data_IF_058222777037
#
_entry.id   IF_058222777037
#
_cell.length_a   1.000
_cell.length_b   1.000
_cell.length_c   1.000
_cell.angle_alpha   90.00
_cell.angle_beta   90.00
_cell.angle_gamma   90.00
#
_symmetry.space_group_name_H-M   'P 1'
#
loop_
_entity.id
_entity.type
_entity.pdbx_description
1 polymer ?
#
# COMPACT_ATOMS: atom_id res chain seq x y z
N UNK A 1 -17.97 8.52 -21.19
CA UNK A 1 -16.92 9.53 -20.27
C UNK A 1 -17.33 10.15 -19.20
N UNK A 2 -16.89 9.98 -18.30
CA UNK A 2 -17.40 10.36 -16.93
C UNK A 2 -16.91 11.91 -16.38
N UNK A 3 -17.60 12.68 -16.23
CA UNK A 3 -17.75 14.19 -16.56
C UNK A 3 -16.54 14.22 -14.98
N UNK A 4 -16.81 13.71 -13.86
CA UNK A 4 -15.63 13.23 -12.86
C UNK A 4 -15.44 12.05 -12.57
N UNK A 5 -13.59 11.74 -12.17
CA UNK A 5 -13.16 11.00 -11.98
C UNK A 5 -13.40 11.13 -10.24
N UNK A 6 -14.21 10.70 -9.03
CA UNK A 6 -14.35 10.58 -7.83
C UNK A 6 -13.38 9.36 -7.16
N UNK A 7 -11.95 10.29 -6.76
CA UNK A 7 -10.69 9.80 -6.35
C UNK A 7 -10.84 9.84 -4.48
N UNK A 8 -11.07 8.51 -3.86
CA UNK A 8 -11.21 8.48 -2.68
C UNK A 8 -10.34 7.44 -2.15
N UNK A 9 -9.89 7.20 -0.51
CA UNK A 9 -9.10 6.27 0.11
C UNK A 9 -10.67 4.75 0.12
N UNK A 10 -10.49 3.56 -0.02
CA UNK A 10 -10.95 2.82 0.36
C UNK A 10 -11.39 2.66 1.77
N UNK A 11 -10.08 2.83 2.17
CA UNK A 11 -10.70 2.94 4.01
C UNK A 11 -11.42 4.01 4.28
N UNK A 12 -12.17 4.97 3.88
CA UNK A 12 -13.33 5.26 3.99
C UNK A 12 -14.39 5.29 3.75
N UNK A 13 -14.60 3.86 3.18
CA UNK A 13 -15.95 3.50 2.20
C UNK A 13 -16.59 2.75 3.53
N UNK A 14 -15.93 2.42 4.82
CA UNK A 14 -16.58 2.33 5.78
C UNK A 14 -17.66 3.51 6.68
N UNK A 15 -17.40 4.58 6.12
CA UNK A 15 -18.53 5.85 6.40
C UNK A 15 -19.53 5.96 4.90
N UNK A 16 -20.66 5.96 5.53
CA UNK A 16 -21.32 5.57 5.17
C UNK A 16 -21.93 7.00 4.52
N UNK A 17 -21.58 8.14 4.87
CA UNK A 17 -21.69 9.32 4.62
C UNK A 17 -21.07 9.73 3.54
N UNK A 18 -19.89 9.09 2.97
CA UNK A 18 -19.40 9.69 1.49
C UNK A 18 -19.81 9.02 0.77
N UNK A 19 -21.00 7.62 0.54
CA UNK A 19 -21.64 7.26 -0.38
C UNK A 19 -22.47 8.00 -0.14
N UNK A 20 -23.13 8.36 0.27
CA UNK A 20 -24.21 9.49 0.29
C UNK A 20 -23.88 10.80 -0.42
N UNK A 21 -22.33 11.41 -0.07
CA UNK A 21 -22.18 12.62 -0.57
C UNK A 21 -21.84 12.14 -2.19
N UNK A 22 -21.39 11.19 -2.58
CA UNK A 22 -21.26 10.63 -4.19
C UNK A 22 -22.35 11.17 -4.80
N UNK A 23 -23.49 10.39 -4.26
CA UNK A 23 -24.68 10.33 -4.77
C UNK A 23 -25.45 11.76 -5.49
N UNK A 24 -24.96 12.24 -4.09
CA UNK A 24 -25.84 14.15 -4.29
C UNK A 24 -25.18 14.99 -4.98
N UNK A 25 -23.77 14.85 -5.09
CA UNK A 25 -22.73 15.29 -5.87
C UNK A 25 -23.43 14.71 -7.33
N UNK A 26 -23.68 13.87 -7.87
CA UNK A 26 -24.06 13.12 -9.05
C UNK A 26 -25.15 13.92 -9.48
N UNK A 27 -26.19 13.53 -8.69
CA UNK A 27 -27.97 14.41 -8.60
C UNK A 27 -27.25 15.82 -9.24
N UNK A 28 -26.69 16.49 -8.67
CA UNK A 28 -26.72 17.57 -8.52
C UNK A 28 -25.87 18.30 -9.76
N UNK A 29 -24.77 17.60 -10.55
CA UNK A 29 -24.04 17.92 -11.63
C UNK A 29 -24.93 17.03 -12.60
N UNK A 30 -25.62 16.24 -12.38
CA UNK A 30 -26.77 15.62 -13.58
C UNK A 30 -27.11 16.86 -13.79
N UNK A 31 -28.73 17.38 -12.87
CA UNK A 31 -29.30 18.27 -13.03
C UNK A 31 -29.05 19.53 -13.29
N UNK A 32 -28.20 20.14 -12.79
CA UNK A 32 -27.52 21.18 -13.31
C UNK A 32 -26.56 21.35 -14.61
N UNK A 33 -26.07 20.42 -15.11
CA UNK A 33 -25.04 20.02 -16.57
C UNK A 33 -26.21 19.50 -17.74
N UNK A 34 -27.64 19.03 -17.03
CA UNK A 34 -28.24 18.54 -18.07
C UNK A 34 -27.74 17.15 -18.61
N UNK A 35 -26.93 16.17 -17.86
CA UNK A 35 -26.12 15.06 -18.16
C UNK A 35 -27.34 13.91 -17.65
N UNK A 36 -27.15 12.85 -18.12
CA UNK A 36 -27.31 11.34 -18.23
C UNK A 36 -26.51 11.15 -16.39
N UNK A 37 -27.33 10.76 -15.54
CA UNK A 37 -26.83 10.44 -14.77
C UNK A 37 -25.59 9.35 -13.97
N UNK A 38 -25.79 8.42 -15.54
CA UNK A 38 -24.90 7.25 -14.96
C UNK A 38 -23.59 7.55 -15.95
N UNK A 39 -23.35 8.87 -16.72
CA UNK A 39 -22.48 9.53 -17.36
C UNK A 39 -21.85 10.47 -16.28
N UNK A 40 -21.97 10.88 -14.96
CA UNK A 40 -21.67 12.21 -14.27
C UNK A 40 -20.53 11.88 -13.55
N UNK A 41 -20.62 10.77 -13.06
CA UNK A 41 -19.24 10.55 -11.93
C UNK A 41 -18.91 9.16 -12.28
N UNK A 42 -17.36 9.30 -12.08
CA UNK A 42 -17.06 7.57 -11.88
C UNK A 42 -16.57 7.20 -10.38
N UNK A 43 -17.08 6.35 -9.85
CA UNK A 43 -16.39 6.12 -8.85
C UNK A 43 -16.00 4.60 -8.49
N UNK A 44 -14.82 4.16 -8.17
CA UNK A 44 -14.54 2.19 -8.15
C UNK A 44 -15.33 1.99 -7.19
N UNK A 45 -16.41 1.44 -7.00
CA UNK A 45 -17.33 0.89 -6.56
C UNK A 45 -17.79 -0.68 -6.49
N UNK A 46 -17.26 -1.33 -7.55
CA UNK A 46 -17.01 -2.84 -7.26
C UNK A 46 -15.73 -3.74 -7.47
N UNK A 47 -15.87 -4.96 -6.74
CA UNK A 47 -15.02 -5.75 -6.95
C UNK A 47 -14.56 -6.18 -8.15
N UNK A 48 -13.80 -5.66 -8.72
CA UNK A 48 -13.52 -6.36 -10.46
C UNK A 48 -12.18 -6.26 -10.14
N UNK A 49 -11.61 -7.95 -9.79
CA UNK A 49 -10.63 -8.88 -10.01
C UNK A 49 -9.44 -7.70 -10.43
N UNK A 50 -8.17 -7.52 -9.93
CA UNK A 50 -6.10 -7.52 -10.49
C UNK A 50 -6.77 -6.34 -11.43
N UNK A 51 -5.37 -6.61 -12.61
CA UNK A 51 -5.29 -5.68 -13.76
C UNK A 51 -6.71 -5.38 -14.76
N UNK A 52 -7.82 -6.14 -14.46
CA UNK A 52 -8.99 -5.24 -15.09
C UNK A 52 -9.50 -4.07 -14.50
N UNK A 53 -9.46 -4.45 -12.98
CA UNK A 53 -9.24 -2.87 -12.34
C UNK A 53 -8.23 -2.01 -12.84
N UNK A 54 -7.47 -2.18 -12.68
CA UNK A 54 -6.31 -0.94 -12.61
C UNK A 54 -6.04 -0.24 -14.20
N UNK A 55 -6.50 -1.43 -15.29
CA UNK A 55 -7.17 -0.69 -16.80
C UNK A 55 -8.06 0.11 -16.89
N UNK A 56 -9.20 -0.60 -15.90
CA UNK A 56 -10.59 -0.06 -15.62
C UNK A 56 -10.16 1.83 -15.10
N UNK A 57 -9.68 1.88 -14.15
CA UNK A 57 -9.15 3.31 -13.62
C UNK A 57 -8.12 3.87 -14.80
N UNK A 58 -6.69 3.28 -14.78
CA UNK A 58 -6.08 3.55 -15.72
C UNK A 58 -7.49 4.98 -17.27
N UNK A 59 -8.01 3.78 -17.32
CA UNK A 59 -8.94 4.19 -18.47
C UNK A 59 -10.01 5.73 -18.20
N UNK A 60 -10.57 5.44 -17.17
CA UNK A 60 -11.16 6.54 -16.58
C UNK A 60 -10.43 7.39 -16.04
N UNK A 61 -9.38 7.70 -15.76
CA UNK A 61 -8.31 8.55 -15.56
C UNK A 61 -7.59 9.39 -16.86
N UNK A 62 -7.30 8.54 -17.31
CA UNK A 62 -7.51 8.93 -18.92
C UNK A 62 -8.11 9.71 -19.86
N UNK A 63 -10.11 9.89 -19.74
CA UNK A 63 -10.70 10.30 -20.26
C UNK A 63 -11.71 11.00 -19.62
N UNK A 64 -11.82 11.17 -18.42
CA UNK A 64 -12.63 11.86 -17.34
C UNK A 64 -12.01 13.74 -17.60
N UNK A 65 -13.38 14.52 -16.94
CA UNK A 65 -13.16 15.48 -17.09
C UNK A 65 -12.47 16.93 -16.27
N UNK A 66 -12.90 16.08 -15.36
CA UNK A 66 -12.35 16.31 -13.84
C UNK A 66 -11.93 15.60 -13.14
N UNK A 67 -10.97 15.80 -12.24
CA UNK A 67 -10.25 14.80 -11.06
C UNK A 67 -10.96 15.20 -10.03
N UNK A 68 -11.77 15.12 -8.98
CA UNK A 68 -11.85 14.64 -7.73
C UNK A 68 -11.17 13.85 -6.58
N UNK A 69 -10.21 14.69 -6.09
CA UNK A 69 -9.39 14.21 -5.04
C UNK A 69 -10.31 14.25 -3.47
N UNK A 70 -10.21 13.21 -2.82
CA UNK A 70 -11.32 13.51 -1.61
C UNK A 70 -10.22 13.27 -0.53
N UNK A 71 -10.07 14.52 0.41
CA UNK A 71 -8.99 14.92 1.23
C UNK A 71 -9.33 14.28 2.27
N UNK A 72 -8.78 12.97 2.96
CA UNK A 72 -9.03 12.41 4.16
C UNK A 72 -7.52 11.84 4.41
N UNK A 73 -7.09 12.14 6.20
CA UNK A 73 -6.16 11.47 6.74
C UNK A 73 -5.70 10.12 5.66
N UNK A 74 -6.69 9.12 5.55
CA UNK A 74 -6.67 8.08 4.50
C UNK A 74 -6.36 8.09 3.07
N UNK A 75 -7.20 9.43 2.43
CA UNK A 75 -6.46 9.46 1.16
C UNK A 75 -4.96 10.08 1.11
N UNK A 76 -3.96 10.67 1.91
CA UNK A 76 -2.68 11.02 1.59
C UNK A 76 -2.30 9.80 1.87
N UNK A 77 -2.73 8.94 2.96
CA UNK A 77 -1.65 7.45 3.27
C UNK A 77 -1.78 6.75 2.40
N UNK A 78 -2.99 6.56 1.45
CA UNK A 78 -3.46 5.39 0.32
C UNK A 78 -2.46 5.96 -0.99
N UNK A 79 -1.62 4.76 -1.17
CA UNK A 79 -0.94 4.43 -2.19
C UNK A 79 -1.37 4.67 -3.51
N UNK A 80 -2.65 3.94 -4.07
CA UNK A 80 -3.45 3.69 -5.15
C UNK A 80 -4.10 5.51 -5.28
N UNK A 81 -4.43 6.37 -3.99
CA UNK A 81 -4.71 7.21 -4.84
C UNK A 81 -3.81 8.72 -4.88
N UNK A 82 -2.42 7.83 -4.13
CA UNK A 82 -1.04 8.52 -5.25
C UNK A 82 -0.91 8.59 -6.07
N UNK A 83 -1.08 7.30 -6.40
CA UNK A 83 -0.83 6.88 -8.14
C UNK A 83 -1.77 7.49 -9.14
N UNK A 84 -3.33 7.87 -8.84
CA UNK A 84 -4.13 8.26 -9.57
C UNK A 84 -4.08 9.79 -9.43
N UNK A 85 -3.59 10.29 -8.88
CA UNK A 85 -3.02 11.52 -8.60
C UNK A 85 -1.86 11.63 -9.25
N UNK A 86 -0.86 11.27 -9.64
CA UNK A 86 0.71 11.31 -10.39
C UNK A 86 0.25 11.01 -11.88
N UNK A 87 -0.59 9.94 -12.07
CA UNK A 87 -1.92 9.77 -13.48
C UNK A 87 -2.20 10.48 -14.45
N UNK A 88 -3.18 11.59 -13.00
CA UNK A 88 -3.88 12.86 -13.64
C UNK A 88 -3.10 13.73 -14.03
N UNK A 89 -2.12 14.19 -13.18
CA UNK A 89 -0.86 15.03 -13.27
C UNK A 89 0.10 15.28 -14.08
N UNK A 90 0.37 13.51 -14.67
CA UNK A 90 1.08 13.21 -15.82
C UNK A 90 0.43 14.08 -17.18
N UNK A 91 -1.15 13.71 -17.18
CA UNK A 91 -1.72 13.88 -18.18
C UNK A 91 -2.26 15.81 -18.34
N UNK A 92 -2.18 16.24 -17.03
CA UNK A 92 -2.37 17.56 -16.88
C UNK A 92 -0.93 18.46 -17.73
N UNK A 93 0.47 17.96 -17.21
CA UNK A 93 1.37 18.43 -17.93
C UNK A 93 1.34 17.71 -19.44
N UNK A 94 0.98 17.06 -19.92
CA UNK A 94 1.43 16.57 -21.28
C UNK A 94 0.28 17.90 -22.59
N UNK A 95 -0.73 17.75 -21.23
CA UNK A 95 -1.78 18.46 -22.07
C UNK A 95 -1.30 20.19 -22.01
N UNK A 96 -0.34 20.65 -21.11
CA UNK A 96 0.13 22.04 -21.06
C UNK A 96 1.25 21.92 -22.40
N UNK A 97 2.53 20.55 -22.20
CA UNK A 97 3.03 21.15 -23.48
C UNK A 97 2.66 21.13 -24.51
N UNK A 98 1.55 20.62 -24.85
CA UNK A 98 0.94 20.75 -26.32
C UNK A 98 0.25 21.76 -26.66
N UNK A 99 -0.54 22.12 -25.75
CA UNK A 99 -1.26 23.63 -25.49
C UNK A 99 -1.02 25.08 -25.02
N UNK A 100 0.04 24.82 -24.07
CA UNK A 100 0.57 25.51 -23.45
C UNK A 100 -0.66 26.48 -22.18
N UNK A 101 -1.09 25.60 -22.19
CA UNK A 101 -2.58 26.09 -21.39
C UNK A 101 -2.80 24.67 -20.13
N UNK A 102 -2.58 25.06 -18.85
CA UNK A 102 -3.08 24.24 -17.77
C UNK A 102 -4.45 23.97 -17.52
N UNK A 103 -5.36 23.25 -17.78
CA UNK A 103 -6.29 23.50 -17.52
C UNK A 103 -6.93 23.45 -15.95
N UNK A 104 -7.64 23.80 -15.46
CA UNK A 104 -8.53 23.55 -13.70
C UNK A 104 -9.24 22.54 -13.49
N UNK A 105 -8.45 21.53 -13.62
CA UNK A 105 -9.40 19.98 -13.70
C UNK A 105 -9.33 19.45 -12.55
N UNK A 106 -8.45 19.91 -11.19
CA UNK A 106 -8.08 19.26 -10.01
C UNK A 106 -9.59 20.24 -9.29
N UNK A 107 -10.52 19.38 -8.75
CA UNK A 107 -11.21 19.67 -7.81
C UNK A 107 -11.75 19.06 -6.74
N UNK A 108 -10.77 19.25 -5.66
CA UNK A 108 -10.65 18.54 -4.35
C UNK A 108 -11.51 18.62 -3.22
N UNK A 109 -12.00 17.97 -2.65
CA UNK A 109 -13.24 18.07 -1.37
C UNK A 109 -12.36 17.56 -0.03
N UNK A 110 -12.32 18.81 0.95
CA UNK A 110 -11.90 18.54 2.02
C UNK A 110 -13.34 17.47 2.85
N UNK A 111 -12.86 16.28 2.96
CA UNK A 111 -13.65 15.09 3.28
C UNK A 111 -13.63 15.72 5.34
N UNK A 112 -12.05 15.47 5.22
CA UNK A 112 -11.74 15.61 7.05
C UNK A 112 -10.96 16.64 7.19
N UNK A 113 -10.85 17.41 8.25
CA UNK A 113 -9.66 18.35 8.24
C UNK A 113 -8.59 17.28 8.16
N UNK A 114 -7.79 17.68 7.35
CA UNK A 114 -6.04 17.11 7.55
C UNK A 114 -5.15 17.74 8.59
N UNK A 115 -4.58 17.31 9.18
CA UNK A 115 -4.01 18.17 10.41
C UNK A 115 -2.18 17.92 9.24
N UNK A 116 -1.67 18.81 9.44
CA UNK A 116 -0.23 18.69 9.07
C UNK A 116 0.15 19.36 7.81
N UNK A 117 1.23 19.30 7.06
CA UNK A 117 1.49 19.84 5.64
C UNK A 117 1.02 19.09 4.81
N UNK A 118 0.15 19.45 3.73
CA UNK A 118 -0.01 18.63 2.77
C UNK A 118 1.19 18.59 1.62
N UNK A 119 0.97 17.20 0.62
CA UNK A 119 1.75 17.01 0.11
C UNK A 119 2.10 18.14 -1.08
N UNK A 120 3.32 18.10 -1.56
CA UNK A 120 3.44 19.36 -2.20
C UNK A 120 2.66 19.68 -3.22
N UNK A 121 1.59 18.27 -4.13
CA UNK A 121 0.98 18.62 -5.40
C UNK A 121 -0.05 19.29 -4.71
N UNK A 122 -0.83 18.78 -3.74
CA UNK A 122 -1.83 19.07 -2.84
C UNK A 122 -1.94 20.60 -2.57
N UNK A 123 -0.39 20.99 -2.27
CA UNK A 123 -0.56 22.21 -1.91
C UNK A 123 -0.40 23.18 -2.95
N UNK A 124 0.02 22.76 -3.95
CA UNK A 124 0.19 23.95 -5.38
C UNK A 124 -0.89 24.27 -5.39
N UNK A 125 -2.06 23.63 -5.81
CA UNK A 125 -3.24 24.34 -5.56
C UNK A 125 -4.23 24.96 -4.77
N UNK A 126 -4.87 25.97 -5.72
CA UNK A 126 -5.34 27.07 -4.85
C UNK A 126 -6.48 26.11 -4.04
N UNK A 127 -6.80 26.93 -2.63
CA UNK A 127 -7.74 26.17 -1.45
C UNK A 127 -8.84 27.26 -1.58
N UNK A 128 -9.82 26.45 -2.09
CA UNK A 128 -11.45 27.18 -2.71
C UNK A 128 -11.80 27.53 -1.43
N UNK A 129 -11.63 26.57 0.03
CA UNK A 129 -12.36 26.60 1.16
C UNK A 129 -13.14 27.65 1.48
N UNK A 130 -12.04 28.48 1.01
CA UNK A 130 -12.58 30.10 1.60
C UNK A 130 -14.14 30.32 1.23
N UNK A 131 -14.53 30.03 -0.35
CA UNK A 131 -15.63 29.96 -1.14
C UNK A 131 -16.93 29.71 -0.76
N UNK A 132 -16.93 28.35 0.59
CA UNK A 132 -17.54 27.40 1.10
C UNK A 132 -17.85 27.70 2.21
N UNK A 133 -17.60 28.58 2.78
CA UNK A 133 -18.05 28.89 4.28
C UNK A 133 -17.34 28.22 5.59
N UNK A 134 -17.03 28.83 6.68
CA UNK A 134 -16.36 28.85 7.58
C UNK A 134 -16.27 27.28 8.53
N UNK A 135 -18.04 26.72 8.14
CA UNK A 135 -18.03 25.59 8.86
C UNK A 135 -17.20 24.35 8.04
N UNK A 136 -17.33 24.67 7.12
CA UNK A 136 -16.67 23.55 6.12
C UNK A 136 -15.21 23.62 6.26
N UNK A 137 -14.56 24.54 6.16
CA UNK A 137 -13.24 25.12 6.32
C UNK A 137 -12.90 24.44 7.87
N UNK A 138 -13.52 24.35 8.86
CA UNK A 138 -13.29 24.29 10.05
C UNK A 138 -13.38 22.80 9.93
N UNK A 139 -14.26 21.79 9.93
CA UNK A 139 -14.71 20.70 10.64
C UNK A 139 -14.91 19.63 9.17
N UNK A 140 -15.01 19.98 7.72
CA UNK A 140 -14.81 19.28 6.31
C UNK A 140 -16.24 18.89 6.21
N UNK A 141 -16.12 18.64 5.16
CA UNK A 141 -17.26 18.06 4.81
C UNK A 141 -18.25 16.95 5.14
N UNK A 142 -17.53 15.90 5.57
CA UNK A 142 -18.12 14.99 6.65
C UNK A 142 -19.59 15.32 7.33
N UNK A 143 -18.71 16.45 8.07
CA UNK A 143 -19.32 17.00 9.34
C UNK A 143 -20.72 17.45 8.78
N UNK A 144 -20.61 18.27 7.79
CA UNK A 144 -21.77 18.86 7.12
C UNK A 144 -23.10 18.22 6.79
N UNK A 145 -23.12 17.23 6.31
CA UNK A 145 -23.67 15.46 5.54
C UNK A 145 -23.81 15.25 6.80
N UNK A 146 -23.34 15.15 8.05
CA UNK A 146 -23.91 14.29 8.73
C UNK A 146 -24.54 15.17 9.97
N UNK A 147 -24.61 16.53 10.12
CA UNK A 147 -25.31 17.09 11.28
C UNK A 147 -26.50 17.69 10.49
N UNK A 148 -27.59 17.31 11.22
CA UNK A 148 -28.80 18.10 10.99
C UNK A 148 -28.68 19.93 11.03
N UNK A 149 -28.35 19.93 11.82
CA UNK A 149 -28.13 21.35 12.15
C UNK A 149 -27.39 22.52 10.87
N UNK A 150 -26.77 21.37 10.43
CA UNK A 150 -25.57 22.08 8.89
C UNK A 150 -26.22 21.91 7.46
N UNK A 151 -27.59 20.94 7.57
CA UNK A 151 -28.11 20.64 6.67
C UNK A 151 -28.39 21.81 5.23
N UNK A 152 -28.73 23.18 5.61
CA UNK A 152 -28.64 23.99 4.64
C UNK A 152 -26.86 24.45 4.37
N UNK A 153 -26.46 24.53 4.89
CA UNK A 153 -24.60 24.68 5.15
C UNK A 153 -24.39 23.28 3.48
N UNK A 154 -24.97 22.36 4.00
CA UNK A 154 -24.14 21.46 3.06
C UNK A 154 -25.06 21.24 1.67
N UNK A 155 -26.26 21.59 1.42
CA UNK A 155 -27.06 22.02 0.15
C UNK A 155 -26.67 23.18 -0.37
N UNK A 156 -25.53 24.50 0.30
CA UNK A 156 -25.57 25.20 -0.15
C UNK A 156 -24.03 24.91 -0.51
N UNK A 157 -23.02 23.95 0.00
CA UNK A 157 -21.87 23.52 -0.16
C UNK A 157 -21.97 22.89 -1.72
N UNK A 158 -22.86 21.57 -1.60
CA UNK A 158 -23.36 20.97 -2.94
C UNK A 158 -23.60 21.72 -4.27
N UNK A 159 -24.44 22.80 -4.13
CA UNK A 159 -24.97 23.58 -5.26
C UNK A 159 -23.50 24.13 -5.38
N UNK A 160 -22.67 24.95 -4.84
CA UNK A 160 -21.60 26.01 -5.38
C UNK A 160 -20.43 24.76 -6.06
N UNK A 161 -20.54 23.87 -5.23
CA UNK A 161 -19.55 22.26 -5.37
C UNK A 161 -19.30 21.83 -7.06
N UNK A 162 -20.86 21.84 -7.32
CA UNK A 162 -21.73 21.02 -8.63
C UNK A 162 -20.86 21.83 -9.12
N UNK A 163 -21.18 23.53 -9.43
CA UNK A 163 -20.87 24.49 -10.86
C UNK A 163 -19.86 24.49 -10.72
N UNK A 164 -18.54 24.34 -9.40
CA UNK A 164 -17.36 24.26 -9.79
C UNK A 164 -16.59 22.94 -10.65
N UNK A 165 -17.59 22.12 -10.50
CA UNK A 165 -17.43 20.85 -11.38
C UNK A 165 -17.28 21.10 -12.97
N UNK A 166 -18.58 21.51 -12.85
CA UNK A 166 -19.11 22.08 -14.52
C UNK A 166 -18.44 22.69 -15.27
N UNK A 167 -18.13 24.21 -14.54
CA UNK A 167 -16.85 25.17 -15.04
C UNK A 167 -15.55 24.48 -15.31
N UNK A 168 -15.04 23.43 -14.82
CA UNK A 168 -14.25 22.71 -14.63
C UNK A 168 -13.57 21.95 -15.84
N UNK A 169 -15.20 21.14 -16.35
CA UNK A 169 -15.40 20.31 -17.14
C UNK A 169 -15.43 21.29 -18.90
N UNK A 170 -15.54 22.29 -18.63
CA UNK A 170 -15.76 23.00 -20.12
C UNK A 170 -14.11 23.16 -20.64
N UNK A 171 -13.41 23.27 -20.12
CA UNK A 171 -11.87 23.16 -20.69
C UNK A 171 -10.96 22.17 -20.48
N UNK A 172 -11.41 20.56 -20.32
CA UNK A 172 -11.09 19.48 -19.87
C UNK A 172 -9.11 18.90 -20.20
N UNK A 173 -8.25 18.72 -20.11
CA UNK A 173 -7.16 17.94 -20.54
C UNK A 173 -7.71 16.95 -21.58
N UNK A 174 -6.82 17.09 -22.75
CA UNK A 174 -7.15 15.88 -23.96
C UNK A 174 -6.91 14.68 -23.00
N UNK A 175 -7.46 14.00 -23.98
CA UNK A 175 -7.20 12.08 -23.35
C UNK A 175 -5.83 11.96 -23.66
N UNK A 176 -5.44 11.13 -22.37
CA UNK A 176 -3.49 10.38 -22.33
C UNK A 176 -3.81 9.57 -21.75
N UNK A 177 -3.40 8.13 -22.36
CA UNK A 177 -3.41 7.05 -21.82
C UNK A 177 -2.51 6.69 -20.66
N UNK A 178 -2.59 5.73 -20.00
CA UNK A 178 -2.84 5.32 -18.46
C UNK A 178 -2.81 3.81 -18.90
N UNK A 179 -1.30 3.46 -19.14
CA UNK A 179 -1.42 1.38 -19.71
C UNK A 179 -1.28 0.62 -17.93
N UNK A 180 -0.37 1.83 -17.36
CA UNK A 180 -0.50 0.57 -15.87
C UNK A 180 -0.72 1.80 -14.96
N UNK A 181 -1.99 1.94 -14.40
CA UNK A 181 -1.66 2.47 -13.22
C UNK A 181 -0.98 2.35 -11.62
N UNK A 182 -0.74 1.17 -11.81
CA UNK A 182 -0.03 0.61 -10.26
C UNK A 182 1.81 0.43 -10.58
N UNK A 183 2.20 0.45 -11.71
CA UNK A 183 3.62 1.10 -11.60
C UNK A 183 3.81 2.43 -12.06
N UNK A 184 2.87 3.24 -11.85
CA UNK A 184 3.01 4.94 -10.90
C UNK A 184 3.72 5.30 -10.27
N UNK A 185 4.70 6.67 -9.99
CA UNK A 185 5.30 6.47 -8.60
C UNK A 185 3.87 7.26 -7.73
N UNK A 186 3.98 6.70 -6.69
CA UNK A 186 3.07 7.63 -5.77
C UNK A 186 3.24 9.41 -5.36
N UNK A 187 1.88 9.92 -5.51
CA UNK A 187 2.31 11.25 -5.71
C UNK A 187 2.65 11.17 -4.68
N UNK A 188 2.04 10.79 -3.18
CA UNK A 188 2.17 11.39 -1.75
C UNK A 188 3.75 11.35 -1.30
N UNK A 189 4.28 10.32 -1.88
CA UNK A 189 5.72 9.67 -1.16
C UNK A 189 6.14 10.98 -1.07
N UNK A 190 7.40 11.58 -0.47
CA UNK A 190 8.07 12.26 -0.08
C UNK A 190 9.19 12.55 -1.11
N UNK A 191 9.08 13.57 -1.75
CA UNK A 191 10.56 13.71 -2.96
C UNK A 191 11.49 13.60 -2.87
N UNK A 192 11.71 12.61 -3.10
CA UNK A 192 13.47 12.18 -3.25
C UNK A 192 13.95 13.75 -3.75
N UNK A 193 14.53 14.58 -3.10
CA UNK A 193 15.35 15.58 -3.28
C UNK A 193 16.29 15.02 -4.25
N UNK A 194 16.61 14.94 -5.53
CA UNK A 194 18.00 15.00 -6.43
C UNK A 194 19.50 15.17 -5.85
N UNK A 195 20.12 14.25 -5.04
CA UNK A 195 21.45 14.78 -4.34
C UNK A 195 22.12 15.83 -5.79
N UNK A 196 22.63 16.60 -5.04
CA UNK A 196 23.93 16.83 -6.06
C UNK A 196 24.80 15.58 -6.62
N UNK A 197 24.85 15.53 -7.99
CA UNK A 197 26.05 14.74 -8.06
C UNK A 197 27.20 15.56 -7.34
N UNK A 198 27.51 15.19 -6.55
CA UNK A 198 29.42 14.87 -6.14
C UNK A 198 29.55 14.53 -4.46
N UNK A 199 30.26 13.25 -4.63
CA UNK A 199 30.88 12.64 -3.64
C UNK A 199 31.02 12.81 -1.77
N UNK A 200 30.16 12.80 -0.92
CA UNK A 200 30.54 12.93 0.43
C UNK A 200 29.35 12.38 1.35
N UNK A 201 28.61 11.65 1.38
CA UNK A 201 27.34 11.10 2.43
C UNK A 201 27.48 11.72 3.57
N UNK A 202 27.22 12.83 4.05
CA UNK A 202 27.52 13.24 5.58
C UNK A 202 26.18 12.39 6.51
N UNK A 203 27.47 12.12 7.48
CA UNK A 203 27.42 10.95 8.39
C UNK A 203 26.14 11.25 9.52
N UNK A 204 25.28 12.23 9.50
CA UNK A 204 23.86 12.84 10.03
C UNK A 204 22.60 11.62 9.42
N UNK A 205 22.71 11.48 8.50
CA UNK A 205 21.36 10.84 7.74
C UNK A 205 21.54 9.38 7.49
N UNK A 206 22.49 8.46 8.30
CA UNK A 206 22.61 7.29 8.22
C UNK A 206 22.08 6.69 9.77
N UNK A 207 21.49 7.74 10.21
CA UNK A 207 20.83 6.85 11.56
C UNK A 207 19.09 6.17 11.86
N UNK A 208 18.60 6.35 10.52
CA UNK A 208 17.26 6.17 10.14
C UNK A 208 17.56 4.42 10.13
N UNK A 209 16.90 3.40 10.80
CA UNK A 209 16.97 2.27 10.16
C UNK A 209 15.99 2.07 9.05
N UNK A 210 16.03 0.86 8.45
CA UNK A 210 15.62 0.20 6.89
C UNK A 210 13.90 0.35 7.34
N UNK A 211 14.20 1.58 5.52
CA UNK A 211 13.03 2.68 5.47
C UNK A 211 11.78 1.78 4.99
N UNK A 212 12.71 0.48 3.64
CA UNK A 212 11.67 -0.13 3.15
C UNK A 212 11.63 -1.51 3.13
N UNK A 213 10.08 -1.94 3.22
CA UNK A 213 9.87 -3.80 3.44
C UNK A 213 9.45 -4.09 2.39
N UNK A 214 9.82 -5.03 1.89
CA UNK A 214 9.63 -6.37 0.71
C UNK A 214 8.35 -6.94 1.05
N UNK A 215 6.99 -7.29 0.75
CA UNK A 215 6.28 -8.05 1.29
C UNK A 215 6.49 -9.26 -0.46
N UNK A 216 6.78 -10.23 -0.07
CA UNK A 216 7.23 -11.59 -0.69
C UNK A 216 5.61 -12.71 -0.56
N UNK A 217 4.74 -12.80 -1.51
CA UNK A 217 3.86 -13.43 -1.42
C UNK A 217 3.80 -14.56 -2.34
N UNK A 218 3.61 -15.79 -1.22
CA UNK A 218 3.54 -16.73 -1.89
C UNK A 218 2.11 -17.93 -1.75
N UNK A 219 1.52 -17.45 -3.20
CA UNK A 219 -0.08 -17.52 -3.25
C UNK A 219 -0.12 -18.53 -4.23
N UNK A 220 -0.52 -19.43 -4.34
CA UNK A 220 -1.50 -20.20 -5.65
C UNK A 220 -2.25 -18.98 -6.32
N UNK A 221 -2.88 -19.12 -7.71
CA UNK A 221 -3.58 -18.00 -8.83
C UNK A 221 -5.35 -19.24 -8.13
N UNK A 222 -6.15 -18.31 -8.62
CA UNK A 222 -7.49 -19.06 -8.28
C UNK A 222 -7.46 -20.51 -9.78
N UNK A 223 -6.83 -20.33 -10.90
CA UNK A 223 -6.35 -21.37 -11.26
C UNK A 223 -5.97 -22.51 -11.15
N UNK A 224 -4.79 -22.51 -10.69
CA UNK A 224 -3.62 -23.45 -9.65
C UNK A 224 -4.38 -23.63 -8.48
N UNK A 225 -5.10 -23.41 -7.72
CA UNK A 225 -6.00 -23.73 -6.65
C UNK A 225 -7.12 -24.73 -7.07
N UNK A 226 -7.81 -24.63 -8.39
CA UNK A 226 -8.67 -25.45 -8.59
C UNK A 226 -8.82 -26.46 -8.06
N UNK A 227 -7.59 -27.57 -8.27
CA UNK A 227 -7.50 -28.81 -7.94
C UNK A 227 -6.69 -28.88 -6.63
N UNK A 228 -6.79 -28.26 -6.25
CA UNK A 228 -6.01 -28.15 -4.25
C UNK A 228 -7.08 -27.68 -3.45
N UNK A 229 -7.42 -26.65 -3.67
CA UNK A 229 -8.69 -26.09 -2.43
C UNK A 229 -9.96 -26.41 -2.70
N UNK A 230 -10.47 -27.34 -2.92
CA UNK A 230 -12.36 -27.47 -3.77
C UNK A 230 -12.91 -26.91 -3.52
N UNK A 231 -13.13 -26.29 -1.89
CA UNK A 231 -14.03 -25.77 -0.85
C UNK A 231 -14.00 -24.28 -0.66
N UNK A 232 -12.53 -23.63 -0.86
CA UNK A 232 -12.45 -22.56 -0.45
C UNK A 232 -11.73 -21.37 -2.06
N UNK A 233 -12.15 -21.98 -2.52
CA UNK A 233 -11.71 -21.09 -3.97
C UNK A 233 -11.97 -19.36 -3.91
N UNK A 234 -13.12 -18.90 -3.47
CA UNK A 234 -13.56 -17.77 -3.09
C UNK A 234 -12.28 -17.00 -2.38
N UNK A 235 -11.47 -17.27 -1.50
CA UNK A 235 -10.16 -17.18 -0.78
C UNK A 235 -9.83 -16.27 -1.84
N UNK A 236 -9.00 -17.01 -3.24
CA UNK A 236 -8.35 -16.60 -4.10
C UNK A 236 -8.74 -15.85 -5.47
N UNK A 237 -7.90 -14.80 -6.04
CA UNK A 237 -8.06 -14.53 -6.78
C UNK A 237 -7.29 -14.43 -7.84
N UNK A 238 -7.53 -13.80 -9.41
CA UNK A 238 -6.66 -14.08 -10.29
C UNK A 238 -5.04 -13.50 -9.96
N UNK A 239 -4.89 -12.09 -9.37
CA UNK A 239 -4.20 -11.96 -8.57
C UNK A 239 -3.43 -12.02 -7.54
N UNK A 240 -1.53 -11.75 -7.13
CA UNK A 240 -1.68 -12.15 -5.71
C UNK A 240 -2.00 -11.27 -4.68
N UNK A 241 -2.05 -10.17 -4.87
CA UNK A 241 -3.16 -8.96 -4.34
C UNK A 241 -4.55 -9.53 -4.25
N UNK A 242 -5.68 -10.05 -4.60
CA UNK A 242 -6.56 -11.02 -4.39
C UNK A 242 -6.69 -11.54 -2.88
N UNK A 243 -5.75 -12.43 -2.85
CA UNK A 243 -5.97 -13.10 -1.58
C UNK A 243 -6.56 -12.77 -0.80
N UNK A 244 -7.68 -13.63 0.12
CA UNK A 244 -8.69 -12.80 1.14
C UNK A 244 -8.23 -14.15 1.60
N UNK A 245 -7.52 -14.72 3.01
CA UNK A 245 -7.25 -16.07 3.67
C UNK A 245 -8.34 -16.26 4.56
N UNK A 246 -8.83 -14.69 4.79
CA UNK A 246 -10.12 -14.57 6.31
C UNK A 246 -11.07 -14.83 5.63
N UNK A 247 -11.44 -14.73 4.22
CA UNK A 247 -12.69 -15.07 3.55
C UNK A 247 -13.45 -16.03 3.96
N UNK A 248 -15.10 -16.13 4.81
CA UNK A 248 -15.69 -14.72 4.44
C UNK A 248 -15.51 -13.91 5.65
N UNK A 249 -14.77 -14.30 6.82
CA UNK A 249 -15.04 -13.55 8.17
C UNK A 249 -14.08 -12.40 7.73
N UNK A 250 -13.34 -11.84 6.87
CA UNK A 250 -12.85 -10.47 6.57
C UNK A 250 -13.15 -10.93 4.96
N UNK A 251 -13.36 -9.75 4.22
CA UNK A 251 -13.34 -9.55 2.59
C UNK A 251 -12.04 -9.28 2.40
N UNK A 252 -11.24 -8.29 3.27
CA UNK A 252 -9.73 -7.52 2.79
C UNK A 252 -9.44 -8.06 2.26
N UNK A 253 -8.45 -7.84 1.31
CA UNK A 253 -6.81 -8.33 0.93
C UNK A 253 -5.73 -8.40 1.78
N UNK A 254 -4.92 -9.57 2.35
CA UNK A 254 -4.26 -8.79 3.36
C UNK A 254 -2.94 -8.61 2.88
N UNK A 255 -2.70 -8.22 1.34
CA UNK A 255 -1.92 -7.71 0.73
C UNK A 255 -1.74 -6.58 1.18
N UNK A 256 -2.78 -5.37 0.76
CA UNK A 256 -3.19 -4.07 0.62
C UNK A 256 -3.52 -4.16 2.45
N UNK A 257 -3.39 -4.88 3.66
CA UNK A 257 -3.54 -4.61 4.72
C UNK A 257 -2.30 -4.71 5.37
N UNK A 258 -1.45 -5.54 4.94
CA UNK A 258 0.00 -5.52 4.87
C UNK A 258 0.86 -4.16 4.83
N UNK A 259 0.43 -3.77 3.81
CA UNK A 259 1.13 -2.14 2.92
C UNK A 259 0.54 -1.46 3.74
N UNK A 260 -0.94 -1.63 4.19
CA UNK A 260 -0.84 -0.33 5.18
C UNK A 260 -0.70 -0.19 6.77
N UNK A 261 -0.21 -1.68 7.53
CA UNK A 261 0.64 -1.29 8.32
C UNK A 261 2.15 -1.17 8.62
N UNK A 262 2.88 -1.04 6.99
CA UNK A 262 3.85 -0.91 6.93
C UNK A 262 4.14 0.84 6.50
N UNK A 263 2.82 1.65 5.89
CA UNK A 263 2.36 2.98 5.82
C UNK A 263 2.44 3.56 7.31
N UNK A 264 1.84 2.85 8.36
CA UNK A 264 1.55 3.34 9.96
C UNK A 264 2.65 3.12 10.00
N UNK A 265 3.92 3.26 9.57
CA UNK A 265 4.71 3.19 10.20
C UNK A 265 6.25 3.74 9.27
N UNK A 266 5.99 4.42 8.41
CA UNK A 266 6.59 5.73 7.41
C UNK A 266 7.39 4.57 6.96
N UNK A 267 6.88 3.49 6.20
CA UNK A 267 7.68 2.19 5.63
C UNK A 267 7.33 2.22 4.06
N UNK A 268 8.14 2.54 3.38
CA UNK A 268 8.00 2.36 2.07
C UNK A 268 7.82 0.04 1.72
N UNK A 269 6.97 0.41 1.13
CA UNK A 269 6.21 -1.31 0.77
C UNK A 269 6.15 -1.33 -0.05
N UNK A 270 7.55 -2.57 -0.84
CA UNK A 270 7.07 -3.21 -2.06
C UNK A 270 6.32 -4.70 -1.89
N UNK A 271 5.44 -4.99 -3.11
CA UNK A 271 4.84 -6.41 -3.18
C UNK A 271 5.19 -6.86 -4.39
N UNK A 272 5.68 -8.21 -4.16
CA UNK A 272 6.33 -8.88 -5.50
C UNK A 272 5.95 -10.35 -5.10
N UNK A 273 5.86 -11.54 -6.54
CA UNK A 273 5.69 -12.48 -6.39
C UNK A 273 6.75 -13.30 -5.27
N UNK A 274 6.18 -14.95 -4.69
CA UNK A 274 7.48 -15.52 -4.45
C UNK A 274 8.04 -16.25 -5.71
N UNK A 275 9.33 -15.90 -6.14
CA UNK A 275 9.58 -16.58 -7.29
C UNK A 275 10.89 -16.36 -7.07
N UNK A 276 12.37 -16.86 -7.70
CA UNK A 276 13.74 -16.50 -7.82
C UNK A 276 14.58 -15.69 -7.24
N UNK A 277 13.79 -14.12 -7.98
CA UNK A 277 14.25 -12.97 -7.49
C UNK A 277 14.48 -12.91 -5.95
N UNK A 278 13.60 -13.29 -5.16
CA UNK A 278 13.49 -13.68 -4.20
C UNK A 278 14.96 -13.67 -2.93
N UNK A 279 15.74 -15.06 -3.89
CA UNK A 279 17.03 -15.10 -3.16
C UNK A 279 17.89 -13.74 -3.38
N UNK A 280 17.65 -12.42 -4.65
CA UNK A 280 18.66 -11.90 -4.81
C UNK A 280 18.36 -10.88 -3.87
N UNK A 281 16.91 -10.70 -3.01
CA UNK A 281 16.92 -10.24 -2.37
C UNK A 281 17.64 -10.33 -0.40
N UNK A 282 17.41 -11.64 -0.41
CA UNK A 282 17.70 -12.61 0.78
C UNK A 282 19.70 -12.28 0.64
N UNK A 283 19.83 -12.59 -0.20
CA UNK A 283 21.51 -12.91 -0.22
C UNK A 283 22.12 -11.57 -0.66
N UNK A 284 21.84 -10.71 -1.06
CA UNK A 284 22.51 -9.32 -0.90
C UNK A 284 22.75 -8.39 -0.10
N UNK A 285 24.02 -7.36 -0.92
CA UNK A 285 23.83 -5.85 0.15
C UNK A 285 22.74 -5.71 0.71
N UNK A 286 21.73 -5.67 -0.30
CA UNK A 286 20.37 -5.31 0.14
C UNK A 286 19.92 -5.41 1.79
N UNK A 287 20.57 -6.31 1.68
CA UNK A 287 19.76 -7.21 3.15
C UNK A 287 20.21 -6.01 4.23
N UNK A 288 20.99 -5.47 4.40
CA UNK A 288 21.22 -4.33 5.73
C UNK A 288 20.19 -3.15 5.19
N UNK A 289 19.67 -2.96 4.32
CA UNK A 289 18.60 -1.47 3.75
C UNK A 289 17.44 -2.23 3.85
N UNK A 290 16.86 -3.42 3.94
CA UNK A 290 15.52 -3.62 3.24
C UNK A 290 15.19 -4.86 4.35
N UNK A 291 13.73 -4.56 4.96
CA UNK A 291 12.80 -5.83 5.45
C UNK A 291 11.97 -6.40 4.37
N UNK A 292 12.52 -8.41 4.66
CA UNK A 292 11.42 -9.14 3.46
C UNK A 292 10.73 -9.51 4.74
N UNK A 293 9.60 -9.51 4.07
CA UNK A 293 8.20 -10.27 4.66
C UNK A 293 7.78 -11.42 3.86
N UNK A 294 7.79 -12.45 4.24
CA UNK A 294 7.17 -13.55 3.79
C UNK A 294 5.81 -13.54 4.07
N UNK A 295 5.16 -13.80 2.99
CA UNK A 295 3.44 -13.95 3.62
C UNK A 295 3.39 -15.44 2.70
N UNK A 296 2.84 -16.96 3.28
CA UNK A 296 2.79 -17.81 2.58
C UNK A 296 1.86 -18.32 2.98
N UNK A 297 0.98 -18.66 1.83
CA UNK A 297 -0.35 -19.39 1.88
C UNK A 297 -0.02 -20.85 2.33
N UNK A 298 -0.45 -22.24 3.00
CA UNK A 298 -0.11 -22.90 3.46
C UNK A 298 -0.75 -23.98 2.46
N UNK A 299 -1.37 -23.77 1.45
CA UNK A 299 -2.12 -24.82 0.23
C UNK A 299 -1.20 -24.58 -0.74
N UNK A 300 -0.31 -23.10 -0.99
CA UNK A 300 0.46 -23.13 -2.25
C UNK A 300 1.57 -24.09 -1.70
N UNK A 301 1.90 -24.55 -1.05
CA UNK A 301 2.79 -26.32 -0.70
C UNK A 301 2.34 -27.43 -1.50
N UNK A 302 1.10 -27.00 -1.88
CA UNK A 302 0.54 -28.18 -2.96
C UNK A 302 1.12 -28.04 -3.98
N UNK A 303 1.61 -26.68 -4.76
CA UNK A 303 2.03 -26.44 -6.13
C UNK A 303 3.45 -26.98 -5.91
N UNK A 304 3.69 -27.57 -7.42
CA UNK A 304 5.02 -27.80 -7.48
C UNK A 304 6.04 -26.72 -7.57
N UNK A 305 5.65 -26.05 -8.42
CA UNK A 305 6.48 -24.09 -7.93
C UNK A 305 7.11 -23.58 -6.93
N UNK A 306 6.20 -24.00 -6.18
CA UNK A 306 6.69 -23.48 -4.28
C UNK A 306 7.73 -24.33 -3.59
N UNK A 307 7.30 -25.71 -3.92
CA UNK A 307 7.73 -26.77 -2.94
C UNK A 307 9.00 -26.64 -3.51
N UNK A 308 9.79 -26.46 -4.81
CA UNK A 308 11.32 -25.98 -5.25
C UNK A 308 11.73 -24.80 -4.86
N UNK A 309 10.96 -23.96 -5.01
CA UNK A 309 11.61 -22.52 -3.99
C UNK A 309 11.41 -22.61 -2.28
N UNK A 310 10.35 -23.44 -1.78
CA UNK A 310 10.56 -23.42 -0.50
C UNK A 310 12.16 -24.19 0.54
N UNK A 311 12.24 -25.38 -0.30
CA UNK A 311 13.34 -26.46 -0.38
C UNK A 311 14.21 -25.20 -0.36
N UNK A 312 14.61 -24.54 -1.49
CA UNK A 312 15.68 -23.83 -1.54
C UNK A 312 15.89 -22.57 -0.36
N UNK A 313 14.50 -22.31 0.29
CA UNK A 313 14.48 -21.12 0.88
C UNK A 313 14.88 -21.23 2.31
N UNK A 314 14.53 -22.53 2.56
CA UNK A 314 14.78 -23.48 4.23
C UNK A 314 16.72 -23.28 3.97
N UNK A 315 16.61 -23.38 3.37
CA UNK A 315 18.07 -23.77 3.36
C UNK A 315 19.20 -22.07 3.24
N UNK A 316 18.10 -20.99 3.11
CA UNK A 316 18.99 -19.59 3.05
C UNK A 316 18.51 -19.41 4.59
N UNK A 317 19.52 -18.51 5.06
CA UNK A 317 20.01 -17.99 6.49
C UNK A 317 19.79 -16.50 6.09
N UNK A 318 18.32 -15.80 6.25
CA UNK A 318 18.72 -14.43 6.73
C UNK A 318 18.48 -13.77 7.83
N UNK A 319 18.64 -12.34 8.78
CA UNK A 319 18.26 -11.93 9.42
C UNK A 319 17.28 -10.85 9.40
N UNK A 320 17.13 -10.49 8.69
CA UNK A 320 16.11 -8.91 8.22
C UNK A 320 14.84 -9.73 7.51
N UNK A 321 14.72 -10.51 7.79
CA UNK A 321 13.48 -11.98 7.13
C UNK A 321 13.28 -12.34 8.02
N UNK A 322 11.38 -12.84 7.62
CA UNK A 322 10.15 -13.56 8.41
C UNK A 322 9.15 -13.98 7.49
N UNK A 323 8.88 -14.92 7.84
CA UNK A 323 7.50 -16.14 7.36
C UNK A 323 6.43 -15.93 8.14
N UNK A 324 5.29 -15.44 7.68
CA UNK A 324 3.74 -15.29 8.32
C UNK A 324 3.22 -15.94 7.46
N UNK A 325 2.57 -16.69 8.31
CA UNK A 325 1.19 -18.28 7.56
C UNK A 325 -0.19 -17.51 7.72
N UNK A 326 -1.26 -16.98 7.42
CA UNK A 326 -2.53 -16.25 7.93
C UNK A 326 -3.21 -17.16 7.84
N UNK A 327 -2.88 -18.26 9.06
CA UNK A 327 -4.02 -19.26 9.18
C UNK A 327 -3.40 -19.38 10.48
N UNK A 328 -4.74 -20.55 10.96
CA UNK A 328 -3.93 -21.17 12.64
C UNK A 328 -3.82 -22.32 12.32
N UNK A 329 -2.29 -22.41 12.12
CA UNK A 329 -1.69 -23.71 12.26
C UNK A 329 -1.87 -24.77 13.36
N UNK A 330 -2.34 -24.62 14.37
CA UNK A 330 -2.25 -25.38 15.55
C UNK A 330 -3.72 -26.09 15.34
N UNK A 331 -4.85 -25.02 14.40
CA UNK A 331 -6.19 -25.74 14.35
C UNK A 331 -6.22 -26.82 13.30
N UNK A 332 -5.58 -26.07 12.09
CA UNK A 332 -5.40 -26.16 11.15
C UNK A 332 -5.04 -28.26 11.15
N UNK A 333 -3.68 -28.49 12.25
CA UNK A 333 -2.98 -29.29 12.08
C UNK A 333 -3.89 -30.67 12.75
N UNK A 334 -5.03 -30.23 13.47
CA UNK A 334 -6.21 -31.31 13.99
C UNK A 334 -6.77 -32.05 12.93
N UNK A 335 -6.92 -31.10 11.17
CA UNK A 335 -7.94 -32.01 10.41
C UNK A 335 -6.45 -32.63 9.96
N UNK A 336 -7.42 -34.02 9.07
CA UNK A 336 -6.47 -34.74 7.99
C UNK A 336 -5.78 -34.08 7.14
N UNK A 337 -6.67 -33.32 6.58
CA UNK A 337 -6.05 -32.84 5.34
C UNK A 337 -4.95 -31.66 5.87
N UNK A 338 -5.50 -30.67 6.68
CA UNK A 338 -4.18 -29.60 7.21
C UNK A 338 -3.60 -30.09 8.13
N UNK A 339 -3.26 -31.50 8.59
CA UNK A 339 -2.03 -32.13 9.07
C UNK A 339 -0.85 -32.49 8.13
N UNK A 340 -1.65 -32.97 6.65
CA UNK A 340 -0.57 -32.87 5.76
C UNK A 340 -0.17 -31.67 5.35
N UNK A 341 -0.87 -30.74 5.07
CA UNK A 341 -0.42 -29.35 4.70
C UNK A 341 0.69 -28.47 5.68
N UNK A 342 0.27 -28.86 6.64
CA UNK A 342 1.35 -28.75 7.76
C UNK A 342 2.68 -29.41 7.75
N UNK A 343 2.61 -30.60 7.67
CA UNK A 343 3.85 -31.40 7.06
C UNK A 343 4.67 -30.96 6.15
N UNK A 344 3.88 -31.01 5.15
CA UNK A 344 4.79 -30.52 3.74
C UNK A 344 5.20 -29.09 3.99
N UNK A 345 4.98 -28.21 4.64
CA UNK A 345 5.13 -26.93 5.11
C UNK A 345 6.34 -27.28 6.05
N UNK A 346 6.51 -27.85 6.51
CA UNK A 346 7.62 -28.24 7.93
C UNK A 346 8.54 -28.94 7.30
N UNK A 347 8.42 -29.70 6.21
CA UNK A 347 9.41 -30.48 5.31
C UNK A 347 9.86 -29.20 4.14
N UNK A 348 9.62 -28.20 3.65
CA UNK A 348 9.47 -27.46 2.85
C UNK A 348 10.01 -25.86 3.83
N UNK A 349 10.07 -25.41 4.99
CA UNK A 349 10.46 -24.63 5.55
C UNK A 349 10.87 -24.74 7.12
N UNK A 350 11.30 -25.94 7.37
CA UNK A 350 11.22 -26.70 9.02
C UNK A 350 12.25 -25.59 9.42
N UNK A 351 13.76 -25.52 8.87
CA UNK A 351 14.57 -24.62 9.83
C UNK A 351 14.19 -23.10 9.72
N UNK A 352 13.17 -22.42 8.84
CA UNK A 352 12.61 -21.47 9.42
C UNK A 352 11.50 -21.46 10.98
N UNK A 353 10.80 -22.64 10.88
CA UNK A 353 9.89 -23.11 11.73
C UNK A 353 10.49 -22.87 13.29
N UNK A 354 11.99 -23.77 13.13
CA UNK A 354 12.64 -24.39 14.09
C UNK A 354 13.77 -23.53 14.48
N UNK A 355 14.05 -22.32 13.60
CA UNK A 355 15.03 -21.30 13.86
C UNK A 355 15.35 -20.73 15.35
N UNK A 356 13.70 -20.80 16.06
CA UNK A 356 13.93 -19.65 17.17
C UNK A 356 13.85 -18.22 16.72
N UNK A 357 13.71 -17.74 18.16
CA UNK A 357 13.75 -15.89 17.71
C UNK A 357 12.85 -15.88 16.68
N UNK A 358 11.83 -15.95 16.69
CA UNK A 358 10.48 -15.79 16.21
C UNK A 358 10.50 -15.47 14.51
N UNK A 359 11.40 -15.71 12.99
CA UNK A 359 11.37 -15.52 12.12
C UNK A 359 10.23 -16.62 11.33
N UNK A 360 9.39 -17.03 12.16
CA UNK A 360 8.27 -17.73 11.66
C UNK A 360 6.91 -17.51 12.54
N UNK A 361 5.98 -17.46 11.79
CA UNK A 361 4.79 -17.26 12.51
C UNK A 361 3.63 -17.81 11.28
N UNK A 362 2.76 -18.28 12.68
CA UNK A 362 1.82 -19.17 12.31
C UNK A 362 0.31 -19.12 13.09
N UNK A 363 0.39 -18.71 13.71
CA UNK A 363 -0.89 -18.77 14.82
C UNK A 363 -1.66 -17.04 14.56
N UNK A 364 -2.33 -17.38 13.29
CA UNK A 364 -2.70 -15.68 13.05
C UNK A 364 -4.18 -16.13 12.51
N UNK A 365 -4.79 -16.48 13.48
CA UNK A 365 -6.43 -16.91 13.15
C UNK A 365 -7.33 -15.69 12.67
N UNK A 366 -7.00 -14.99 12.82
CA UNK A 366 -8.08 -13.16 11.78
C UNK A 366 -6.59 -12.69 11.09
N UNK A 367 -7.57 -11.80 10.75
CA UNK A 367 -6.99 -10.37 10.03
C UNK A 367 -6.30 -9.56 11.29
N UNK A 368 -7.03 -8.97 12.33
CA UNK A 368 -6.29 -8.28 12.92
C UNK A 368 -5.43 -9.22 13.72
N UNK A 369 -5.13 -10.13 14.57
CA UNK A 369 -4.47 -10.73 14.56
C UNK A 369 -3.04 -10.93 13.25
N UNK A 370 -3.05 -10.67 12.11
CA UNK A 370 -2.21 -11.05 10.89
C UNK A 370 -1.83 -9.21 11.30
N UNK A 371 -2.45 -8.35 11.14
CA UNK A 371 -1.96 -6.84 11.28
C UNK A 371 -1.10 -6.67 12.63
N UNK A 372 -1.99 -7.17 13.44
CA UNK A 372 -0.82 -7.41 14.81
C UNK A 372 0.32 -7.85 14.92
N UNK A 373 0.75 -9.10 14.87
CA UNK A 373 1.93 -9.44 14.28
C UNK A 373 2.47 -9.03 13.43
N UNK A 374 2.20 -8.92 12.23
CA UNK A 374 2.84 -7.95 11.38
C UNK A 374 3.40 -6.47 11.84
N UNK A 375 2.83 -5.71 12.66
CA UNK A 375 3.52 -5.05 13.18
C UNK A 375 4.36 -5.03 14.26
N UNK A 376 4.08 -5.93 15.11
CA UNK A 376 5.57 -6.25 16.26
C UNK A 376 6.27 -6.71 14.85
N UNK A 377 6.42 -7.66 14.10
CA UNK A 377 7.40 -8.43 13.55
C UNK A 377 8.68 -7.18 12.74
N UNK A 378 7.47 -5.79 12.42
CA UNK A 378 8.55 -4.77 11.25
C UNK A 378 9.38 -3.74 12.60
N UNK A 379 8.82 -3.85 13.95
CA UNK A 379 9.63 -3.49 15.32
C UNK A 379 10.83 -4.34 15.10
N UNK A 380 10.86 -5.30 15.58
CA UNK A 380 11.38 -6.55 16.03
C UNK A 380 13.06 -5.94 15.24
N UNK A 381 12.86 -6.45 13.66
CA UNK A 381 13.71 -6.81 12.92
C UNK A 381 14.26 -5.19 12.91
N UNK A 382 13.45 -4.42 12.72
CA UNK A 382 13.83 -2.73 12.52
C UNK A 382 15.56 -2.55 13.71
N UNK A 383 14.66 -2.75 14.67
CA UNK A 383 15.36 -2.66 16.48
C UNK A 383 16.90 -3.75 16.06
N UNK A 384 16.67 -4.96 15.50
CA UNK A 384 17.76 -6.03 15.09
C UNK A 384 18.82 -5.10 14.09
N UNK A 385 18.35 -4.84 13.06
CA UNK A 385 19.18 -3.69 11.90
C UNK A 385 19.76 -2.47 12.38
N UNK A 386 18.92 -1.58 13.78
CA UNK A 386 19.84 -0.35 14.27
C UNK A 386 21.14 -1.11 15.01
N UNK A 387 20.94 -2.02 15.81
CA UNK A 387 21.65 -2.61 16.85
C UNK A 387 22.86 -2.83 15.93
N UNK A 388 22.59 -4.05 14.74
CA UNK A 388 23.76 -4.01 13.59
C UNK A 388 24.67 -2.47 13.66
N UNK A 389 23.47 -2.18 13.11
CA UNK A 389 24.41 -0.80 12.15
C UNK A 389 25.19 0.34 13.27
N UNK A 390 25.19 0.23 14.62
CA UNK A 390 25.35 0.51 15.64
C UNK A 390 26.96 -0.24 15.74
N UNK A 391 26.76 -1.51 16.01
CA UNK A 391 27.73 -2.42 16.25
C UNK A 391 29.60 -2.01 15.24
N UNK A 392 28.44 -2.26 13.90
CA UNK A 392 29.41 -2.03 12.64
C UNK A 392 30.04 -0.01 12.55
N UNK A 393 29.94 0.66 13.24
CA UNK A 393 30.34 2.08 13.37
C UNK A 393 31.20 1.74 14.71
N UNK A 394 31.21 0.82 15.43
CA UNK A 394 32.11 1.36 16.38
C UNK A 394 34.07 0.89 16.15
N UNK A 395 33.67 0.19 15.22
CA UNK A 395 34.85 -0.60 14.66
C UNK A 395 35.40 0.88 13.72
N UNK A 396 35.84 2.06 14.40
CA UNK A 396 36.67 3.10 13.83
C UNK A 396 37.99 2.58 12.91
N UNK A 397 38.12 3.10 11.92
CA UNK A 397 39.50 3.31 10.68
C UNK A 397 40.84 3.11 11.73
N UNK A 398 41.10 3.59 12.47
CA UNK A 398 42.04 2.96 13.85
C UNK A 398 42.47 1.63 14.05
N UNK A 399 41.40 0.63 13.62
CA UNK A 399 41.64 -0.32 14.33
C UNK A 399 41.29 -0.78 15.75
N UNK A 400 41.65 -2.06 15.91
CA UNK A 400 41.29 -2.24 17.62
C UNK A 400 42.61 -1.69 18.71
N UNK A 401 42.44 -0.50 20.07
CA UNK A 401 43.59 0.21 19.92
C UNK A 401 43.63 -1.09 20.85
N UNK A 402 43.00 -2.34 21.42
CA UNK A 402 43.64 -3.19 22.05
C UNK A 402 43.10 -4.51 21.28
N UNK A 403 44.35 -5.42 21.25
CA UNK A 403 44.66 -6.65 20.68
C UNK A 403 43.77 -7.82 21.72
N UNK A 404 42.51 -8.13 21.67
CA UNK A 404 42.36 -9.06 23.36
C UNK A 404 44.22 -9.99 22.94
N UNK A 405 45.35 -9.80 24.27
CA UNK A 405 45.63 -11.11 24.75
C UNK A 405 45.07 -11.94 25.19
N UNK A 406 45.12 -13.42 23.82
CA UNK A 406 44.29 -15.03 24.31
C UNK A 406 45.79 -15.47 25.26
N UNK A 407 45.88 -14.97 26.75
CA UNK A 407 46.48 -15.73 27.30
C UNK A 407 45.65 -17.27 27.04
N UNK A 408 46.15 -18.32 26.21
CA UNK A 408 46.38 -19.80 26.64
C UNK A 408 46.92 -20.02 27.45
N UNK A 409 46.92 -21.06 27.91
CA UNK A 409 47.84 -21.77 29.36
C UNK A 409 48.94 -22.65 28.35
N UNK A 410 50.01 -22.06 27.75
CA UNK A 410 50.95 -22.57 27.31
C UNK A 410 52.18 -21.53 26.35
N UNK A 411 52.60 -20.98 26.65
CA UNK A 411 53.84 -20.39 25.96
C UNK A 411 54.99 -19.64 27.19
N UNK A 412 55.52 -20.81 27.76
CA UNK A 412 57.06 -20.37 28.15
C UNK A 412 58.25 -19.98 27.27
N UNK A 413 58.81 -18.86 27.48
CA UNK A 413 60.08 -19.05 27.35
C UNK A 413 60.66 -17.77 26.16
N UNK A 414 61.79 -16.96 26.75
CA UNK A 414 62.78 -16.75 26.83
C UNK A 414 62.27 -15.07 25.36
#
# INVERSE_FOLDING_TARGET
MAHFFFSYARSDLVDPYLDRFYEHLCREVSTRGGLPLGSVGFIDREQQSGQSWADMLGEALAQCKVFVPVYSPHYFASHVSGQEWSAFATRLTAHQEATGILPKSVVPVWWLPVRGELPPMAGALHDPRDAFGTEYKKFGLRTLVRRRDYKDKYVDFLDRYADMILKAAETPPDRFPIPDLLSLPNAFAPAERPGPANGRVPAARAARGARKVVFVVAVGRRNDMLNIAHAELDMYGEELVDWRPYHPASSGSIVARAQNVASTREMESQVVPADDSLFTLLDGPAEHQCLVVLIVDPWATELASFQELFARLDRTRSRNSVILVPADLDELRKQPQGNHLYNRLFAGLGNWMDAGGGAFRGDLPSMEDFERVLGQVLIEIQGRIMRMAEVVRRVDEAGPQFRPVLTGPGGLGR
#
